data_IF_589197973341
#
_entry.id   IF_589197973341
#
_cell.length_a   1.000
_cell.length_b   1.000
_cell.length_c   1.000
_cell.angle_alpha   90.00
_cell.angle_beta   90.00
_cell.angle_gamma   90.00
#
_symmetry.space_group_name_H-M   'P 1'
#
loop_
_entity.id
_entity.type
_entity.pdbx_description
1 polymer ?
#
# COMPACT_ATOMS: atom_id res chain seq x y z
N UNK A 1 -44.50 -49.49 -16.67
CA UNK A 1 -44.25 -48.44 -17.73
C UNK A 1 -42.81 -48.50 -17.62
N UNK A 2 -41.73 -48.70 -18.50
CA UNK A 2 -41.57 -47.89 -20.00
C UNK A 2 -40.64 -46.81 -20.06
N UNK A 3 -39.76 -46.77 -20.71
CA UNK A 3 -38.59 -47.89 -21.41
C UNK A 3 -37.51 -47.27 -21.43
N UNK A 4 -36.40 -48.21 -21.58
CA UNK A 4 -34.57 -47.70 -21.67
C UNK A 4 -34.17 -48.11 -23.06
N UNK A 5 -33.13 -47.52 -23.40
CA UNK A 5 -32.81 -47.99 -24.71
C UNK A 5 -31.05 -46.94 -24.72
N UNK A 6 -30.29 -47.89 -25.34
CA UNK A 6 -28.50 -47.82 -25.03
C UNK A 6 -28.21 -49.14 -25.75
N UNK A 7 -26.89 -49.65 -25.92
CA UNK A 7 -25.75 -48.44 -26.45
C UNK A 7 -25.44 -48.02 -27.65
N UNK A 8 -24.47 -48.72 -28.20
CA UNK A 8 -23.23 -49.48 -27.79
C UNK A 8 -21.69 -49.11 -27.69
N UNK A 9 -20.78 -49.96 -28.81
CA UNK A 9 -19.66 -49.75 -28.36
C UNK A 9 -19.07 -50.25 -30.03
N UNK A 10 -18.44 -50.03 -30.56
CA UNK A 10 -16.97 -50.87 -31.51
C UNK A 10 -16.22 -50.57 -32.77
N UNK A 11 -15.33 -51.14 -32.78
CA UNK A 11 -13.84 -50.38 -33.97
C UNK A 11 -13.84 -50.76 -34.96
N UNK A 12 -12.69 -50.17 -35.32
CA UNK A 12 -11.54 -50.63 -36.68
C UNK A 12 -11.68 -49.97 -37.87
N UNK A 13 -10.69 -50.44 -38.51
CA UNK A 13 -10.33 -49.40 -39.97
C UNK A 13 -10.32 -50.84 -41.20
N UNK A 14 -10.16 -50.43 -42.39
CA UNK A 14 -8.86 -50.09 -43.22
C UNK A 14 -7.90 -49.18 -43.76
N UNK A 15 -7.04 -48.91 -43.92
CA UNK A 15 -5.99 -48.51 -45.25
C UNK A 15 -6.65 -47.33 -46.22
N UNK A 16 -5.47 -46.71 -47.23
CA UNK A 16 -3.95 -46.80 -47.20
C UNK A 16 -3.31 -45.61 -47.08
N UNK A 17 -1.97 -45.49 -46.77
CA UNK A 17 -0.93 -45.94 -46.89
C UNK A 17 -0.39 -45.34 -48.29
N UNK A 18 0.80 -45.47 -48.42
CA UNK A 18 2.12 -45.41 -47.94
C UNK A 18 2.85 -43.63 -48.12
N UNK A 19 3.87 -43.41 -47.00
CA UNK A 19 5.55 -43.45 -47.14
C UNK A 19 5.69 -42.81 -48.09
N UNK A 20 6.46 -41.74 -48.22
CA UNK A 20 7.94 -41.64 -47.38
C UNK A 20 9.56 -41.34 -48.48
N UNK A 21 9.76 -40.41 -48.22
CA UNK A 21 11.11 -40.15 -49.04
C UNK A 21 12.15 -41.14 -48.86
N UNK A 22 13.11 -40.78 -49.92
CA UNK A 22 14.79 -41.00 -49.39
C UNK A 22 16.06 -40.30 -49.96
N UNK A 23 16.24 -39.22 -49.11
CA UNK A 23 17.94 -39.30 -49.12
C UNK A 23 18.58 -38.02 -50.40
N UNK A 24 19.82 -37.27 -49.64
CA UNK A 24 20.87 -36.82 -49.95
C UNK A 24 20.59 -35.57 -51.00
N UNK A 25 21.21 -33.95 -50.87
CA UNK A 25 22.64 -33.95 -50.78
C UNK A 25 23.54 -33.92 -51.66
N UNK A 26 24.00 -33.46 -51.89
CA UNK A 26 25.17 -32.72 -52.54
C UNK A 26 25.39 -31.07 -53.46
N UNK A 27 25.65 -30.04 -53.05
CA UNK A 27 26.17 -29.07 -53.70
C UNK A 27 26.07 -28.01 -54.95
N UNK A 28 26.63 -27.35 -54.92
CA UNK A 28 25.94 -26.58 -56.55
C UNK A 28 27.13 -25.98 -57.48
N UNK A 29 26.92 -25.48 -58.48
CA UNK A 29 27.79 -24.85 -59.21
C UNK A 29 27.51 -22.94 -58.88
N UNK A 30 28.29 -22.01 -58.82
CA UNK A 30 28.48 -21.07 -59.11
C UNK A 30 27.53 -19.65 -59.20
N UNK A 31 27.76 -18.45 -58.71
CA UNK A 31 27.58 -16.98 -59.45
C UNK A 31 27.74 -16.70 -60.96
N UNK A 32 27.75 -15.51 -61.37
CA UNK A 32 28.11 -14.34 -61.19
C UNK A 32 27.47 -13.46 -61.23
N UNK A 33 27.40 -12.18 -60.35
CA UNK A 33 26.83 -10.95 -60.65
C UNK A 33 25.13 -10.41 -60.52
N UNK A 34 24.78 -9.54 -59.67
CA UNK A 34 24.01 -9.11 -58.92
C UNK A 34 24.44 -7.32 -59.83
N UNK A 35 22.89 -6.83 -60.25
CA UNK A 35 22.42 -5.76 -58.93
C UNK A 35 21.07 -5.03 -58.71
N UNK A 36 21.07 -4.73 -57.47
CA UNK A 36 19.76 -3.62 -57.24
C UNK A 36 18.75 -4.13 -57.03
N UNK A 37 18.19 -3.97 -55.84
CA UNK A 37 16.95 -2.91 -55.73
C UNK A 37 16.60 -2.96 -53.82
N UNK A 38 17.89 -1.99 -53.59
CA UNK A 38 17.78 -1.47 -51.75
C UNK A 38 16.52 -0.76 -51.83
N UNK A 39 15.58 -1.47 -50.52
CA UNK A 39 14.14 -0.67 -49.97
C UNK A 39 14.79 1.03 -49.64
N UNK A 40 13.89 1.85 -50.07
CA UNK A 40 14.66 3.23 -49.58
C UNK A 40 13.45 3.17 -48.35
N UNK A 41 13.85 3.20 -47.17
CA UNK A 41 12.74 3.73 -46.25
C UNK A 41 12.08 5.04 -46.20
N UNK A 42 11.46 5.41 -45.94
CA UNK A 42 10.07 6.31 -46.30
C UNK A 42 10.05 7.45 -44.87
N UNK A 43 10.53 8.70 -44.74
CA UNK A 43 10.22 9.25 -43.53
C UNK A 43 8.44 9.07 -43.00
N UNK A 44 7.66 7.82 -43.06
CA UNK A 44 6.79 7.68 -42.62
C UNK A 44 6.83 6.87 -41.11
N UNK A 45 7.99 6.10 -40.95
CA UNK A 45 8.45 5.28 -39.75
C UNK A 45 8.97 6.26 -38.61
N UNK A 46 9.19 7.34 -38.77
CA UNK A 46 9.93 7.88 -37.83
C UNK A 46 8.56 8.39 -36.77
N UNK A 47 7.48 8.02 -36.91
CA UNK A 47 6.78 8.17 -36.48
C UNK A 47 5.82 7.45 -34.79
N UNK A 48 6.64 6.02 -35.13
CA UNK A 48 6.23 4.81 -33.78
C UNK A 48 7.34 5.48 -32.86
N UNK A 49 7.64 7.03 -32.15
CA UNK A 49 8.13 6.75 -31.45
C UNK A 49 7.82 6.34 -30.03
N UNK A 50 7.93 5.14 -29.89
CA UNK A 50 7.11 4.77 -28.44
C UNK A 50 8.36 5.38 -27.52
N UNK A 51 8.13 6.22 -27.33
CA UNK A 51 8.33 6.94 -25.68
C UNK A 51 7.70 6.05 -24.91
N UNK A 52 9.30 4.96 -24.31
CA UNK A 52 9.27 4.30 -22.89
C UNK A 52 8.86 5.08 -21.89
N UNK A 53 7.40 5.39 -21.25
CA UNK A 53 7.08 5.65 -20.48
C UNK A 53 7.22 5.36 -19.28
N UNK A 54 8.48 5.61 -18.81
CA UNK A 54 8.72 5.41 -17.52
C UNK A 54 7.71 5.86 -16.45
N UNK A 55 6.90 5.06 -16.16
CA UNK A 55 6.14 4.77 -14.81
C UNK A 55 7.28 4.71 -13.87
N UNK A 56 8.18 5.97 -13.19
CA UNK A 56 8.53 5.39 -11.79
C UNK A 56 7.33 5.00 -11.02
N UNK A 57 6.99 3.52 -11.29
CA UNK A 57 6.60 2.89 -9.93
C UNK A 57 7.50 3.28 -8.67
N UNK A 58 6.47 4.33 -7.90
CA UNK A 58 7.09 4.89 -6.69
C UNK A 58 7.20 3.19 -6.29
N UNK A 59 8.36 2.92 -5.20
CA UNK A 59 8.01 1.99 -4.20
C UNK A 59 6.37 1.93 -3.36
N UNK A 60 5.73 0.70 -3.76
CA UNK A 60 4.38 0.38 -2.95
C UNK A 60 5.06 0.60 -1.50
N UNK A 61 5.16 2.11 -0.83
CA UNK A 61 5.43 2.21 0.54
C UNK A 61 4.33 1.73 1.41
N UNK A 62 5.16 0.55 2.12
CA UNK A 62 3.77 -0.29 2.97
C UNK A 62 2.84 0.83 3.71
N UNK A 63 2.10 1.00 3.65
CA UNK A 63 1.06 2.23 3.28
C UNK A 63 0.97 2.83 4.21
N UNK A 64 1.56 4.11 4.54
CA UNK A 64 2.05 4.64 5.92
C UNK A 64 0.42 4.96 6.79
N UNK A 65 -0.12 4.76 7.56
CA UNK A 65 -1.25 5.17 8.10
C UNK A 65 -2.05 6.44 8.03
N UNK A 66 -3.00 6.27 7.39
CA UNK A 66 -3.68 7.57 6.91
C UNK A 66 -5.07 8.00 7.58
N UNK A 67 -5.26 8.90 8.38
CA UNK A 67 -6.44 9.44 8.95
C UNK A 67 -7.63 10.08 8.14
N UNK A 68 -8.62 9.51 7.69
CA UNK A 68 -9.30 9.69 6.97
C UNK A 68 -10.65 10.59 7.38
N UNK A 69 -10.69 10.27 8.67
CA UNK A 69 -11.85 11.24 9.60
C UNK A 69 -11.93 10.71 10.83
N UNK A 70 -12.78 10.96 11.83
CA UNK A 70 -13.28 10.68 12.98
C UNK A 70 -14.41 10.95 13.19
N UNK A 71 -14.96 10.53 14.61
CA UNK A 71 -16.33 10.63 14.68
C UNK A 71 -16.69 10.45 16.41
N UNK A 72 -17.25 10.91 16.96
CA UNK A 72 -17.43 10.34 18.64
C UNK A 72 -17.45 9.05 19.19
N UNK A 73 -17.22 7.96 17.88
CA UNK A 73 -17.05 6.60 18.47
C UNK A 73 -15.84 5.99 17.74
N UNK A 74 -14.49 6.76 17.35
CA UNK A 74 -13.98 6.45 16.95
C UNK A 74 -13.11 7.27 15.76
N UNK A 75 -12.42 6.59 14.87
CA UNK A 75 -11.61 7.02 13.32
C UNK A 75 -11.67 6.18 12.41
N UNK A 76 -11.47 6.14 11.72
CA UNK A 76 -11.47 5.70 10.17
C UNK A 76 -10.01 5.98 9.63
N UNK A 77 -9.12 5.06 9.14
CA UNK A 77 -7.64 4.89 9.33
C UNK A 77 -7.39 4.05 7.90
N UNK A 78 -6.76 4.46 6.86
CA UNK A 78 -6.80 3.95 5.58
C UNK A 78 -7.75 2.63 5.27
N UNK A 79 -9.10 3.10 5.12
CA UNK A 79 -10.14 2.27 4.84
C UNK A 79 -10.84 1.33 6.12
N UNK A 80 -9.87 1.27 7.38
CA UNK A 80 -10.34 0.68 8.59
C UNK A 80 -11.09 1.78 9.84
N UNK A 81 -12.26 0.97 9.88
CA UNK A 81 -13.10 2.12 11.37
C UNK A 81 -12.44 1.28 12.88
N UNK A 82 -11.75 1.97 13.77
CA UNK A 82 -10.76 1.71 14.96
C UNK A 82 -12.32 2.56 15.95
N UNK A 83 -12.41 2.23 16.52
CA UNK A 83 -13.66 2.14 17.92
C UNK A 83 -13.09 2.62 18.69
N UNK A 84 -12.89 3.65 20.03
CA UNK A 84 -12.29 4.44 20.69
C UNK A 84 -10.87 4.65 20.54
N UNK A 85 -10.38 5.07 22.13
CA UNK A 85 -9.25 5.37 21.65
C UNK A 85 -7.97 4.63 20.71
N UNK A 86 -7.21 4.86 20.11
CA UNK A 86 -6.28 4.04 19.35
C UNK A 86 -4.73 4.86 19.43
N UNK A 87 -4.04 3.52 18.96
CA UNK A 87 -2.36 4.10 18.82
C UNK A 87 -1.77 3.79 17.03
N UNK A 88 -1.88 4.82 16.78
CA UNK A 88 -1.73 5.05 15.13
C UNK A 88 0.02 4.59 15.52
N UNK A 89 0.53 3.14 14.79
CA UNK A 89 2.06 3.33 14.75
C UNK A 89 2.17 3.42 12.95
N UNK A 90 4.07 3.39 12.45
CA UNK A 90 4.19 3.32 11.54
C UNK A 90 3.47 2.04 10.53
N UNK A 91 3.28 1.13 11.03
CA UNK A 91 3.37 -0.51 10.59
C UNK A 91 1.90 -0.62 11.01
N UNK A 92 1.66 -0.45 12.17
CA UNK A 92 -0.05 -1.11 12.35
C UNK A 92 -0.94 0.06 13.51
N UNK A 93 -1.72 -0.03 13.67
CA UNK A 93 -2.60 -0.02 14.27
C UNK A 93 -3.21 -0.44 15.90
N UNK A 94 -3.20 0.34 17.23
CA UNK A 94 -3.91 -0.48 17.92
C UNK A 94 -4.82 0.12 19.18
N UNK A 95 -5.26 -0.49 19.61
CA UNK A 95 -6.17 0.00 20.62
C UNK A 95 -5.59 0.68 21.62
N UNK A 96 -5.55 2.03 22.32
CA UNK A 96 -4.71 2.67 23.05
C UNK A 96 -5.53 2.64 24.86
N UNK A 97 -5.47 1.76 25.75
CA UNK A 97 -6.23 1.61 27.00
C UNK A 97 -6.54 2.97 27.78
N UNK A 98 -6.92 4.09 27.23
CA UNK A 98 -6.99 5.01 27.65
C UNK A 98 -8.46 5.59 27.90
N UNK A 99 -8.98 5.78 29.04
CA UNK A 99 -10.51 6.29 28.54
C UNK A 99 -10.91 8.07 28.42
N UNK A 100 -9.76 8.98 28.79
CA UNK A 100 -9.16 10.16 29.11
C UNK A 100 -7.67 11.07 28.81
N UNK A 101 -7.67 11.61 28.56
CA UNK A 101 -6.46 12.98 28.77
C UNK A 101 -5.96 12.70 30.00
N UNK A 102 -6.60 12.49 30.75
CA UNK A 102 -5.94 11.77 32.60
C UNK A 102 -5.21 10.72 32.67
N UNK A 103 -5.90 9.60 31.69
CA UNK A 103 -5.10 8.25 31.91
C UNK A 103 -3.95 8.77 31.21
N UNK A 104 -2.89 9.43 30.47
CA UNK A 104 -1.93 9.71 29.83
C UNK A 104 -0.78 9.81 30.74
N UNK A 105 -0.17 8.67 30.91
CA UNK A 105 0.88 8.43 31.77
C UNK A 105 2.39 7.62 30.77
N UNK A 106 3.59 8.10 31.62
CA UNK A 106 4.55 7.37 30.88
C UNK A 106 4.49 5.85 30.99
N UNK A 107 4.09 5.08 31.67
CA UNK A 107 3.19 3.91 31.10
C UNK A 107 2.41 3.45 30.03
N UNK A 108 1.18 4.28 30.25
CA UNK A 108 0.11 4.29 29.22
C UNK A 108 0.85 4.83 27.71
N UNK A 109 1.63 5.53 27.69
CA UNK A 109 3.03 5.57 26.17
C UNK A 109 3.91 4.62 26.29
N UNK A 110 4.04 3.50 26.29
CA UNK A 110 4.97 2.43 26.52
C UNK A 110 5.15 1.99 25.23
N UNK A 111 4.12 1.45 24.16
CA UNK A 111 4.46 0.91 23.23
C UNK A 111 4.74 1.73 22.24
N UNK A 112 4.80 3.55 22.46
CA UNK A 112 5.73 4.18 21.66
C UNK A 112 7.16 3.94 21.84
N UNK A 113 7.58 3.50 23.10
CA UNK A 113 9.00 3.50 23.36
C UNK A 113 9.33 2.05 22.80
N UNK A 114 8.89 1.37 22.34
CA UNK A 114 9.01 -0.22 21.99
C UNK A 114 9.06 -0.56 20.53
N UNK A 115 8.84 1.01 19.99
CA UNK A 115 9.44 0.57 18.15
C UNK A 115 10.76 0.79 17.86
N UNK A 116 10.96 -0.13 16.73
CA UNK A 116 12.26 -0.20 15.40
C UNK A 116 11.93 0.15 14.39
N UNK A 117 12.56 1.17 13.93
CA UNK A 117 13.46 2.01 14.62
C UNK A 117 12.44 2.90 15.24
N UNK A 118 12.79 3.81 16.31
CA UNK A 118 12.04 4.54 17.22
C UNK A 118 11.79 5.59 16.55
N UNK A 119 10.19 6.08 17.10
CA UNK A 119 9.93 7.39 16.74
C UNK A 119 10.48 8.46 17.35
N UNK A 120 10.13 9.70 16.17
CA UNK A 120 11.26 10.75 16.60
C UNK A 120 9.82 11.85 17.00
N UNK A 121 8.65 11.81 16.39
CA UNK A 121 7.48 12.46 17.01
C UNK A 121 6.42 11.60 17.34
N UNK A 122 5.87 11.79 18.66
CA UNK A 122 4.62 11.75 18.85
C UNK A 122 3.39 12.39 19.03
N UNK A 123 2.18 12.61 18.27
CA UNK A 123 1.16 13.57 18.38
C UNK A 123 -0.08 12.92 19.27
N UNK A 124 -0.42 13.53 19.88
CA UNK A 124 -1.65 12.96 20.70
C UNK A 124 -2.61 13.67 20.57
N UNK A 125 -3.37 13.37 20.41
CA UNK A 125 -4.73 13.99 20.59
C UNK A 125 -5.90 13.96 21.54
N UNK A 126 -5.63 14.89 22.19
CA UNK A 126 -6.52 15.08 23.79
C UNK A 126 -8.31 14.99 23.65
N UNK A 127 -8.66 14.82 22.51
CA UNK A 127 -10.74 14.80 22.26
C UNK A 127 -10.47 16.07 21.48
N UNK A 128 -11.71 16.96 22.06
CA UNK A 128 -12.45 18.19 21.60
C UNK A 128 -11.56 19.54 21.63
N UNK A 129 -10.86 19.14 22.35
CA UNK A 129 -9.53 20.69 23.11
C UNK A 129 -8.16 19.70 23.28
N UNK A 130 -6.82 20.50 22.81
CA UNK A 130 -5.81 20.87 23.66
C UNK A 130 -5.85 21.07 25.35
N UNK A 131 -5.55 20.01 25.76
CA UNK A 131 -5.32 19.47 27.58
C UNK A 131 -3.58 19.33 27.58
N UNK A 132 -3.62 19.80 29.22
CA UNK A 132 -1.85 19.69 29.41
C UNK A 132 -2.04 18.63 30.47
N UNK A 133 -0.72 17.89 29.07
CA UNK A 133 0.08 16.77 30.16
C UNK A 133 0.91 17.25 31.24
N UNK A 134 0.93 16.50 32.13
CA UNK A 134 1.70 16.23 33.23
C UNK A 134 3.08 16.67 32.41
N UNK A 135 4.17 17.34 33.57
CA UNK A 135 5.27 17.91 32.83
C UNK A 135 6.40 16.93 32.83
N UNK A 136 6.04 15.88 33.91
CA UNK A 136 7.29 14.80 33.98
C UNK A 136 6.86 13.74 33.01
N UNK A 137 5.72 13.23 32.35
CA UNK A 137 5.27 12.50 31.10
C UNK A 137 5.98 12.92 30.16
N UNK A 138 6.27 14.53 29.53
CA UNK A 138 6.78 15.05 28.41
C UNK A 138 7.98 14.89 28.83
N UNK A 139 8.68 15.59 29.64
CA UNK A 139 10.51 15.10 30.40
C UNK A 139 10.51 13.66 30.14
N UNK A 140 10.06 12.88 30.51
CA UNK A 140 10.23 11.62 30.39
C UNK A 140 10.18 10.94 29.24
N UNK A 141 9.05 11.24 28.06
CA UNK A 141 9.44 11.19 26.70
C UNK A 141 10.54 11.36 25.81
N UNK A 142 10.52 12.87 26.29
CA UNK A 142 12.28 13.74 25.66
C UNK A 142 13.22 12.62 26.01
N UNK A 143 13.06 12.52 27.13
CA UNK A 143 14.79 11.26 27.67
C UNK A 143 14.75 10.37 26.79
N UNK A 144 13.59 9.25 26.22
CA UNK A 144 13.57 8.73 24.92
C UNK A 144 13.42 8.86 23.89
N UNK A 145 14.26 10.41 23.66
CA UNK A 145 14.49 10.53 22.36
C UNK A 145 12.85 11.14 21.18
N UNK A 146 11.95 10.84 22.01
CA UNK A 146 10.33 10.86 21.44
C UNK A 146 10.17 12.30 21.66
N UNK A 147 9.81 13.50 20.61
CA UNK A 147 9.01 14.94 20.43
C UNK A 147 7.68 14.59 21.04
N UNK A 148 7.12 14.87 21.83
CA UNK A 148 5.56 14.84 22.36
C UNK A 148 4.86 16.22 21.30
N UNK A 149 3.93 16.18 20.78
CA UNK A 149 3.30 17.27 20.64
C UNK A 149 1.57 16.65 20.79
N UNK A 150 0.81 17.95 21.47
CA UNK A 150 -0.59 18.06 22.28
C UNK A 150 -1.29 18.83 21.77
N UNK A 151 -2.43 18.45 20.98
CA UNK A 151 -3.07 18.78 20.13
C UNK A 151 -4.47 18.71 20.08
N UNK A 152 -5.82 19.15 20.45
CA UNK A 152 -7.03 18.78 20.29
C UNK A 152 -7.12 17.80 18.84
N UNK A 153 -7.91 16.54 19.02
CA UNK A 153 -8.04 15.44 17.88
C UNK A 153 -7.85 15.89 16.43
N UNK A 154 -8.81 16.74 15.88
CA UNK A 154 -8.73 17.06 14.81
C UNK A 154 -7.08 18.05 14.10
N UNK A 155 -7.03 19.00 15.15
CA UNK A 155 -4.66 18.89 14.67
C UNK A 155 -4.04 17.89 14.60
N UNK A 156 -4.21 17.17 15.81
CA UNK A 156 -3.61 15.84 15.54
C UNK A 156 -3.43 15.20 14.51
N UNK A 157 -4.67 14.39 14.31
CA UNK A 157 -5.20 13.77 13.14
C UNK A 157 -4.16 14.38 11.59
N UNK A 158 -4.31 15.77 11.15
CA UNK A 158 -3.83 16.53 10.64
C UNK A 158 -2.03 16.70 10.22
N UNK A 159 -1.95 17.23 11.63
CA UNK A 159 -0.45 16.80 11.76
C UNK A 159 0.44 15.59 11.42
N UNK A 160 -0.55 14.31 12.20
CA UNK A 160 0.26 13.17 12.05
C UNK A 160 0.25 12.83 10.56
N UNK A 161 -1.22 13.03 9.61
CA UNK A 161 -0.86 12.72 8.35
C UNK A 161 0.36 13.39 7.45
N UNK A 162 0.52 14.89 7.48
CA UNK A 162 1.22 15.45 7.21
C UNK A 162 2.63 15.00 7.34
N UNK A 163 2.94 14.91 8.88
CA UNK A 163 4.22 14.12 9.10
C UNK A 163 4.79 12.02 8.85
N UNK A 164 3.34 12.21 8.09
CA UNK A 164 3.83 10.68 7.87
C UNK A 164 4.47 10.69 6.23
N UNK A 165 3.15 11.62 5.87
CA UNK A 165 3.25 11.82 4.18
C UNK A 165 5.00 12.56 4.18
N UNK A 166 5.32 13.17 4.70
CA UNK A 166 6.67 13.43 4.54
C UNK A 166 7.54 12.59 4.68
N UNK A 167 7.14 10.82 5.68
CA UNK A 167 7.81 10.29 5.93
C UNK A 167 9.20 9.84 6.90
N UNK A 168 8.30 10.64 7.95
CA UNK A 168 9.34 10.80 9.30
C UNK A 168 8.79 9.58 10.28
N UNK A 169 9.36 9.21 11.25
CA UNK A 169 9.40 8.23 12.07
C UNK A 169 8.27 8.67 13.11
N UNK A 170 6.91 8.99 12.70
CA UNK A 170 6.07 9.97 13.50
C UNK A 170 4.94 8.27 13.84
N UNK A 171 4.26 8.58 15.35
CA UNK A 171 3.19 8.14 15.65
C UNK A 171 2.08 9.13 16.30
N UNK A 172 0.86 8.33 16.88
CA UNK A 172 -0.12 8.98 17.27
C UNK A 172 -0.58 8.39 18.11
N UNK A 173 -1.00 8.89 19.39
CA UNK A 173 -2.24 8.76 20.15
C UNK A 173 -3.08 9.21 19.87
N UNK A 174 -4.42 9.05 19.99
CA UNK A 174 -5.61 9.30 19.59
C UNK A 174 -7.08 9.40 20.52
N UNK A 175 -7.72 9.85 21.22
CA UNK A 175 -8.55 10.32 22.13
C UNK A 175 -9.81 10.87 20.74
N UNK A 176 -11.18 9.45 20.83
CA UNK A 176 -12.20 10.63 19.83
C UNK A 176 -12.61 11.67 20.23
N UNK A 177 -13.08 13.03 19.55
CA UNK A 177 -13.35 13.85 20.30
C UNK A 177 -15.03 13.53 20.77
N UNK A 178 -15.55 13.95 21.80
CA UNK A 178 -17.19 13.61 22.15
C UNK A 178 -18.13 14.43 21.14
N UNK A 179 -17.70 15.19 20.42
CA UNK A 179 -18.88 15.65 19.47
C UNK A 179 -19.25 17.80 20.41
N UNK A 180 -18.32 18.46 20.65
CA UNK A 180 -18.35 19.39 20.84
C UNK A 180 -17.78 20.53 20.15
N UNK A 181 -17.90 20.41 18.43
CA UNK A 181 -17.33 21.63 17.71
C UNK A 181 -19.19 22.98 17.69
N UNK A 182 -19.04 23.86 18.02
CA UNK A 182 -20.21 24.71 17.84
C UNK A 182 -19.43 24.57 16.07
N UNK A 183 -20.70 25.00 15.10
CA UNK A 183 -20.91 25.32 13.87
C UNK A 183 -20.65 26.56 14.27
N UNK A 184 -20.35 27.52 12.88
CA UNK A 184 -19.38 29.04 13.19
C UNK A 184 -20.27 29.47 11.87
#
# INVERSE_FOLDING_TARGET
MARSWRPPLGTLAPGSEPLSLPIKSTSPPESPWAPWRGYRLIPADDELYQRTRVTVLKPESPGSAFIEGYSPRGFTISGSVVVGPCAVLPRTILQWNVGSWQDISFQSLALFRLLEPPVEVLVLGTGDRVERLHPAVLKQMRACGIAVEVQDTPNACATFNFLSTEGRLVAAGLIPPRGTYKEG
#
